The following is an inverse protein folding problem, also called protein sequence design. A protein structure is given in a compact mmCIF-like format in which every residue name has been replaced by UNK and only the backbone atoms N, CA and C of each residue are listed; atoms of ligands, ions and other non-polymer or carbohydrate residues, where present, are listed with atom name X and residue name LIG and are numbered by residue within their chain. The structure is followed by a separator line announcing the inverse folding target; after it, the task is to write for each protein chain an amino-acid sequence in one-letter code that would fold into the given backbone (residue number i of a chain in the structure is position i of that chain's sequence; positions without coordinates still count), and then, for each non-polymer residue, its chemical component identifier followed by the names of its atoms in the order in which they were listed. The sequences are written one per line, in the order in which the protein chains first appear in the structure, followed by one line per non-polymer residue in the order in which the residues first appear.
data_IF_975598790907
#
_entry.id   IF_975598790907
#
_cell.length_a   1.000
_cell.length_b   1.000
_cell.length_c   1.000
_cell.angle_alpha   90.00
_cell.angle_beta   90.00
_cell.angle_gamma   90.00
#
_symmetry.space_group_name_H-M   'P 1'
#
loop_
_entity.id
_entity.type
_entity.pdbx_description
1 polymer ?
#
# COMPACT_ATOMS: atom_id res chain seq x y z
N UNK A 1 -7.15 20.16 -4.15
CA UNK A 1 -8.37 20.20 -5.42
C UNK A 1 -9.11 22.03 -6.16
N UNK A 2 -8.61 21.85 -7.43
CA UNK A 2 -8.84 23.28 -7.55
C UNK A 2 -10.87 23.29 -7.81
N UNK A 3 -11.35 22.55 -7.28
CA UNK A 3 -13.10 23.05 -7.05
C UNK A 3 -13.58 22.60 -7.90
N UNK A 4 -13.06 21.52 -9.02
CA UNK A 4 -13.41 21.68 -10.50
C UNK A 4 -14.33 19.68 -9.97
N UNK A 5 -13.67 19.32 -9.28
CA UNK A 5 -14.44 17.87 -9.10
C UNK A 5 -14.78 17.28 -8.09
N UNK A 6 -15.99 17.33 -8.08
CA UNK A 6 -16.16 16.68 -6.24
C UNK A 6 -15.89 15.45 -5.56
N UNK A 7 -15.45 14.64 -6.36
CA UNK A 7 -15.33 12.87 -5.99
C UNK A 7 -14.37 12.50 -7.11
N UNK A 8 -14.05 11.97 -6.48
CA UNK A 8 -12.29 11.47 -7.26
C UNK A 8 -12.05 9.74 -6.76
N UNK A 9 -11.77 8.44 -7.96
CA UNK A 9 -10.98 7.45 -7.34
C UNK A 9 -9.63 6.91 -7.50
N UNK A 10 -9.28 6.85 -6.70
CA UNK A 10 -7.48 6.46 -6.91
C UNK A 10 -7.82 5.24 -5.67
N UNK A 11 -6.23 4.81 -5.37
CA UNK A 11 -5.96 3.48 -4.61
C UNK A 11 -5.84 5.04 -3.17
N UNK A 12 -6.21 3.60 -2.17
CA UNK A 12 -6.03 4.49 -0.70
C UNK A 12 -4.61 5.07 -0.43
N UNK A 13 -3.73 3.80 -0.51
CA UNK A 13 -2.31 4.34 -0.36
C UNK A 13 -1.78 6.01 -0.99
N UNK A 14 -2.56 6.09 -2.26
CA UNK A 14 -2.19 7.36 -2.83
C UNK A 14 -3.25 8.69 -2.18
N UNK A 15 -3.94 7.97 -1.53
CA UNK A 15 -5.32 9.49 -1.06
C UNK A 15 -4.84 9.70 0.59
N UNK A 16 -4.83 8.76 0.96
CA UNK A 16 -4.39 9.11 2.87
C UNK A 16 -3.53 10.34 3.01
N UNK A 17 -1.93 10.42 1.92
CA UNK A 17 -1.14 11.27 2.15
C UNK A 17 -1.47 12.72 1.91
N UNK A 18 -2.40 12.82 0.83
CA UNK A 18 -2.97 13.92 -0.11
C UNK A 18 -3.55 15.11 0.84
N UNK A 19 -3.22 16.11 1.14
CA UNK A 19 -3.44 17.13 2.08
C UNK A 19 -4.39 17.82 1.20
N UNK A 20 -6.25 18.36 2.21
CA UNK A 20 -6.95 18.92 1.72
C UNK A 20 -8.18 17.82 0.64
N UNK A 21 -7.83 16.24 0.54
CA UNK A 21 -8.75 15.10 0.31
C UNK A 21 -9.44 14.73 1.35
N UNK A 22 -10.34 14.82 1.44
CA UNK A 22 -11.52 13.53 2.51
C UNK A 22 -11.73 12.42 1.90
N UNK A 23 -10.51 11.59 2.19
CA UNK A 23 -10.91 9.88 2.20
C UNK A 23 -12.55 9.20 2.61
N UNK A 24 -13.60 9.22 1.89
CA UNK A 24 -15.11 8.67 2.24
C UNK A 24 -15.17 7.27 2.25
N UNK A 25 -13.82 6.33 1.96
CA UNK A 25 -14.62 5.16 1.84
C UNK A 25 -13.80 4.29 0.55
N UNK A 26 -13.79 2.85 0.54
CA UNK A 26 -13.86 1.64 -0.31
C UNK A 26 -15.20 1.60 -1.41
N UNK A 27 -15.02 1.18 -2.49
CA UNK A 27 -16.00 1.33 -3.30
C UNK A 27 -15.99 -0.56 -3.00
N UNK A 28 -17.67 -0.82 -3.28
CA UNK A 28 -17.41 -2.14 -2.73
C UNK A 28 -16.74 -3.24 -3.51
N UNK A 29 -15.97 -4.21 -2.96
CA UNK A 29 -14.72 -5.00 -3.27
C UNK A 29 -15.12 -5.93 -4.43
N UNK A 30 -16.32 -6.45 -5.00
CA UNK A 30 -16.34 -7.15 -6.08
C UNK A 30 -16.36 -5.89 -7.34
N UNK A 31 -16.05 -4.71 -7.35
CA UNK A 31 -16.09 -3.79 -8.37
C UNK A 31 -14.54 -3.04 -8.23
N UNK A 32 -14.03 -3.39 -6.61
CA UNK A 32 -12.43 -3.42 -6.95
C UNK A 32 -11.80 -3.47 -7.67
N UNK A 33 -11.02 -2.19 -8.59
CA UNK A 33 -9.52 -2.62 -9.21
C UNK A 33 -8.40 -2.80 -8.19
N UNK A 34 -7.91 -4.19 -7.70
CA UNK A 34 -7.05 -3.82 -6.45
C UNK A 34 -5.40 -4.28 -7.07
N UNK A 35 -5.10 -3.29 -6.55
CA UNK A 35 -3.48 -3.61 -7.13
C UNK A 35 -2.38 -4.41 -6.41
N UNK A 36 -2.21 -5.85 -6.41
CA UNK A 36 -1.30 -6.42 -5.86
C UNK A 36 0.24 -5.45 -6.00
N UNK A 37 1.00 -5.51 -4.82
CA UNK A 37 2.04 -5.19 -4.49
C UNK A 37 2.88 -6.90 -4.82
N UNK A 38 4.44 -6.84 -5.27
CA UNK A 38 4.96 -7.85 -4.65
C UNK A 38 6.66 -7.23 -4.67
N UNK A 39 7.82 -8.05 -3.73
CA UNK A 39 8.58 -7.04 -3.56
C UNK A 39 9.47 -8.76 -3.71
N UNK A 40 10.72 -8.20 -4.85
CA UNK A 40 11.80 -8.88 -5.06
C UNK A 40 13.31 -8.26 -5.17
N UNK A 41 14.37 -9.08 -4.77
CA UNK A 41 15.37 -8.96 -4.82
C UNK A 41 16.17 -9.26 -5.97
N UNK A 42 16.91 -8.68 -6.76
CA UNK A 42 17.32 -8.51 -7.91
C UNK A 42 18.74 -9.49 -8.02
N UNK A 43 19.00 -10.51 -8.61
CA UNK A 43 20.10 -11.35 -8.78
C UNK A 43 21.56 -10.82 -8.57
N UNK A 44 21.24 -9.97 -9.09
CA UNK A 44 23.00 -8.76 -8.46
C UNK A 44 22.87 -7.51 -8.10
N UNK A 45 21.91 -7.88 -6.99
CA UNK A 45 21.97 -6.73 -5.53
C UNK A 45 23.30 -6.81 -5.02
N UNK A 46 23.91 -5.82 -4.85
CA UNK A 46 24.79 -5.84 -3.65
C UNK A 46 24.74 -5.98 -2.20
N UNK A 47 23.76 -5.57 -1.95
CA UNK A 47 23.08 -5.91 -0.64
C UNK A 47 22.02 -7.17 -0.25
N UNK A 48 21.84 -8.50 -1.00
CA UNK A 48 21.30 -8.89 -1.15
C UNK A 48 20.41 -9.52 0.51
N UNK A 49 21.43 -9.66 1.38
CA UNK A 49 20.89 -9.79 2.99
C UNK A 49 19.92 -9.11 3.37
N UNK A 50 20.52 -7.85 3.45
CA UNK A 50 19.84 -6.31 3.85
C UNK A 50 18.49 -6.39 3.12
N UNK A 51 18.41 -6.63 1.94
CA UNK A 51 17.15 -6.59 0.87
C UNK A 51 16.11 -7.42 1.57
N UNK A 52 16.71 -8.88 1.73
CA UNK A 52 15.63 -9.71 2.38
C UNK A 52 15.67 -9.20 3.98
N UNK A 53 16.44 -8.33 4.74
CA UNK A 53 15.83 -8.23 6.29
C UNK A 53 14.85 -7.23 6.21
N UNK A 54 15.13 -6.04 5.29
CA UNK A 54 14.15 -5.42 5.00
C UNK A 54 12.67 -6.27 4.84
N UNK A 55 12.09 -6.91 3.80
CA UNK A 55 11.37 -7.26 2.98
C UNK A 55 10.70 -8.36 4.41
N UNK A 56 11.07 -9.29 4.94
CA UNK A 56 11.13 -9.78 6.45
C UNK A 56 10.38 -8.66 7.30
N UNK A 57 10.94 -7.74 7.67
CA UNK A 57 10.47 -6.77 7.99
C UNK A 57 9.19 -6.28 8.37
N UNK A 58 9.04 -6.18 6.53
CA UNK A 58 7.63 -5.13 5.93
C UNK A 58 6.49 -6.30 6.27
N UNK A 59 7.09 -8.02 6.37
CA UNK A 59 6.42 -8.91 6.27
C UNK A 59 5.65 -9.48 8.12
N UNK A 60 6.64 -8.80 8.93
CA UNK A 60 6.34 -9.36 10.09
C UNK A 60 5.20 -8.88 10.97
N UNK A 61 4.20 -9.77 11.35
CA UNK A 61 3.17 -9.62 12.64
C UNK A 61 3.15 -7.97 13.09
N UNK A 62 4.38 -7.69 13.52
CA UNK A 62 4.16 -6.51 15.04
C UNK A 62 4.58 -5.36 14.50
N UNK A 63 4.78 -5.51 12.43
CA UNK A 63 4.77 -4.43 11.18
C UNK A 63 3.37 -4.09 10.72
N UNK A 64 2.82 -4.96 10.61
CA UNK A 64 1.37 -4.77 10.03
C UNK A 64 0.54 -3.29 10.21
N UNK A 65 0.51 -3.32 11.36
CA UNK A 65 -0.43 -2.25 11.74
C UNK A 65 0.01 -0.83 11.15
N UNK A 66 1.32 -0.20 10.86
CA UNK A 66 2.28 0.49 10.24
C UNK A 66 1.70 -0.07 8.83
N UNK A 67 2.01 -0.69 8.05
CA UNK A 67 1.62 -1.20 6.76
C UNK A 67 -0.02 -0.87 6.45
N UNK A 68 -0.92 -0.95 7.52
CA UNK A 68 -2.37 -1.02 7.58
C UNK A 68 -2.40 0.30 7.17
N UNK A 69 -1.74 1.24 8.45
CA UNK A 69 -1.83 2.71 8.27
C UNK A 69 -1.60 3.70 6.93
N UNK A 70 -0.43 2.63 6.06
CA UNK A 70 -0.18 3.54 4.78
C UNK A 70 -1.44 3.46 3.41
N UNK A 71 -2.50 2.60 3.93
CA UNK A 71 -3.50 2.38 3.26
C UNK A 71 -3.35 1.16 2.27
N UNK A 72 -2.25 0.17 2.64
CA UNK A 72 -2.36 -1.16 2.27
C UNK A 72 -3.17 -2.16 3.10
N UNK A 73 -3.24 -3.51 2.46
CA UNK A 73 -3.83 -4.49 2.89
C UNK A 73 -2.89 -5.40 2.94
N UNK A 74 -2.94 -5.78 3.95
CA UNK A 74 -1.84 -7.04 4.30
C UNK A 74 -2.07 -8.48 3.92
N UNK A 75 -0.95 -9.24 3.19
CA UNK A 75 -1.59 -10.54 2.44
C UNK A 75 -1.27 -11.07 2.79
N UNK A 76 -2.44 -12.10 3.36
CA UNK A 76 -2.42 -13.77 3.95
C UNK A 76 -0.43 -14.12 3.62
N UNK A 77 -0.03 -14.34 4.51
CA UNK A 77 1.30 -15.59 4.35
C UNK A 77 1.08 -16.70 4.18
N UNK A 78 1.69 -17.16 3.26
CA UNK A 78 1.61 -18.21 2.32
C UNK A 78 2.31 -19.41 3.35
#
# INVERSE_FOLDING_TARGET
ANGDYEIGFQQVSELLPVQGATFVGKIPESLQSVTRFAAGIPVGAQHPKEAKALLDYLAAPDVQAEVRSTGLDSVSAH
#
